data_IF_171433283996
#
_entry.id   IF_171433283996
#
_cell.length_a   1.000
_cell.length_b   1.000
_cell.length_c   1.000
_cell.angle_alpha   90.00
_cell.angle_beta   90.00
_cell.angle_gamma   90.00
#
_symmetry.space_group_name_H-M   'P 1'
#
loop_
_entity.id
_entity.type
_entity.pdbx_description
1 polymer ?
#
# COMPACT_ATOMS: atom_id res chain seq x y z
N UNK A 1 23.09 -14.26 -11.80
CA UNK A 1 22.39 -14.50 -12.73
C UNK A 1 21.50 -13.19 -13.75
N UNK A 2 20.68 -12.90 -13.09
CA UNK A 2 19.24 -12.17 -13.08
C UNK A 2 19.82 -10.72 -14.49
N UNK A 3 20.35 -9.94 -12.82
CA UNK A 3 21.64 -8.89 -13.69
C UNK A 3 21.81 -9.07 -15.16
N UNK A 4 22.45 -10.48 -15.55
CA UNK A 4 23.20 -10.28 -16.73
C UNK A 4 22.18 -10.66 -18.13
N UNK A 5 21.09 -11.29 -17.76
CA UNK A 5 19.45 -10.74 -18.68
C UNK A 5 19.45 -9.42 -18.64
N UNK A 6 19.58 -8.60 -18.50
CA UNK A 6 19.23 -7.31 -18.95
C UNK A 6 19.94 -6.81 -19.36
N UNK A 7 19.18 -6.14 -20.75
CA UNK A 7 19.83 -5.52 -22.00
C UNK A 7 20.09 -4.57 -22.25
N UNK A 8 20.27 -4.08 -20.83
CA UNK A 8 20.49 -2.72 -20.73
C UNK A 8 20.28 -1.43 -21.99
N UNK A 9 19.00 -1.88 -22.14
CA UNK A 9 17.88 -1.11 -23.41
C UNK A 9 18.24 0.95 -23.44
N UNK A 10 18.38 0.98 -24.54
CA UNK A 10 18.53 2.65 -24.70
C UNK A 10 17.73 3.48 -24.34
N UNK A 11 15.89 2.95 -24.60
CA UNK A 11 15.30 3.31 -23.84
C UNK A 11 14.65 2.47 -22.59
N UNK A 12 14.70 2.31 -21.60
CA UNK A 12 14.47 1.65 -20.57
C UNK A 12 12.84 2.08 -20.31
N UNK A 13 12.02 0.97 -20.73
CA UNK A 13 10.62 1.12 -20.21
C UNK A 13 10.75 0.71 -19.14
N UNK A 14 11.54 0.17 -18.01
CA UNK A 14 11.05 -0.54 -16.70
C UNK A 14 11.34 0.76 -15.85
N UNK A 15 11.66 1.74 -15.83
CA UNK A 15 12.57 3.19 -15.33
C UNK A 15 11.57 4.76 -15.90
N UNK A 16 10.58 3.89 -16.43
CA UNK A 16 10.07 4.86 -17.76
C UNK A 16 9.02 5.85 -16.95
N UNK A 17 8.23 4.76 -16.29
CA UNK A 17 6.59 5.08 -15.66
C UNK A 17 5.64 6.25 -16.35
N UNK A 18 5.72 5.35 -18.05
CA UNK A 18 4.57 5.91 -18.55
C UNK A 18 3.41 5.35 -18.38
N UNK A 19 2.02 6.31 -18.48
CA UNK A 19 0.64 6.11 -18.37
C UNK A 19 0.08 5.58 -19.45
N UNK A 20 -0.15 4.19 -19.88
CA UNK A 20 -0.75 3.54 -20.67
C UNK A 20 -2.38 2.99 -20.73
N UNK A 21 -3.28 2.85 -21.44
CA UNK A 21 -4.47 2.41 -21.29
C UNK A 21 -5.00 2.83 -19.75
N UNK A 22 -4.83 4.03 -19.08
CA UNK A 22 -5.45 4.36 -17.63
C UNK A 22 -4.65 3.71 -16.75
N UNK A 23 -3.39 2.44 -17.24
CA UNK A 23 -2.43 2.17 -15.94
C UNK A 23 -1.03 2.45 -15.98
N UNK A 24 -0.20 2.71 -15.15
CA UNK A 24 1.47 3.02 -15.43
C UNK A 24 2.19 1.61 -15.39
N UNK A 25 3.24 2.03 -16.18
CA UNK A 25 3.96 0.81 -16.81
C UNK A 25 5.38 1.75 -16.26
N UNK A 26 6.49 0.63 -16.20
CA UNK A 26 7.55 1.17 -15.69
C UNK A 26 7.62 2.16 -14.28
N UNK A 27 8.73 2.15 -13.52
CA UNK A 27 9.17 2.59 -11.97
C UNK A 27 8.76 3.57 -11.62
N UNK A 28 7.98 4.29 -11.13
CA UNK A 28 7.22 5.40 -10.42
C UNK A 28 8.65 6.02 -10.07
N UNK A 29 9.53 5.22 -9.13
CA UNK A 29 10.91 6.09 -8.94
C UNK A 29 12.06 6.23 -9.68
N UNK A 30 11.93 6.08 -11.27
CA UNK A 30 12.55 6.09 -12.27
C UNK A 30 14.08 5.06 -11.85
N UNK A 31 13.84 4.55 -10.72
CA UNK A 31 14.95 3.77 -11.09
C UNK A 31 15.83 3.24 -11.77
N UNK A 32 17.20 3.38 -11.91
CA UNK A 32 18.03 3.50 -12.95
C UNK A 32 18.55 1.73 -12.51
N UNK A 33 17.42 1.02 -13.39
CA UNK A 33 17.56 -0.57 -13.14
C UNK A 33 18.48 -1.24 -14.21
N UNK A 34 18.72 -0.48 -15.22
CA UNK A 34 19.69 -1.55 -15.91
C UNK A 34 21.10 -1.16 -15.94
N UNK A 35 21.43 0.18 -15.11
CA UNK A 35 23.29 0.37 -14.53
C UNK A 35 22.98 0.05 -13.64
N UNK A 36 22.16 -0.56 -12.47
CA UNK A 36 23.02 -1.68 -11.45
C UNK A 36 22.53 -2.95 -11.27
N UNK A 37 21.90 -3.21 -12.57
CA UNK A 37 21.61 -4.53 -13.07
C UNK A 37 23.01 -5.09 -13.85
N UNK A 38 23.56 -4.21 -14.31
CA UNK A 38 25.09 -3.77 -14.78
C UNK A 38 25.91 -4.37 -13.69
N UNK A 39 26.00 -3.38 -12.95
CA UNK A 39 27.14 -3.53 -11.98
C UNK A 39 27.03 -4.89 -10.88
N UNK A 40 25.65 -5.41 -10.86
CA UNK A 40 25.63 -7.02 -10.48
C UNK A 40 25.95 -7.97 -11.31
N UNK A 41 26.00 -7.34 -12.41
CA UNK A 41 26.97 -8.42 -13.18
C UNK A 41 28.36 -8.59 -13.24
N UNK A 42 28.37 -7.59 -13.10
CA UNK A 42 30.02 -7.30 -13.39
C UNK A 42 30.81 -7.75 -12.17
N UNK A 43 30.07 -7.80 -10.58
CA UNK A 43 30.26 -8.33 -9.41
C UNK A 43 30.47 -6.41 -8.67
N UNK A 44 30.17 -5.78 -9.00
CA UNK A 44 30.13 -4.66 -8.23
C UNK A 44 29.47 -3.93 -7.70
N UNK A 45 28.90 -4.77 -6.83
CA UNK A 45 27.71 -4.22 -5.57
C UNK A 45 27.79 -3.32 -4.87
N UNK A 46 28.80 -3.13 -4.51
CA UNK A 46 28.88 -1.22 -4.07
C UNK A 46 27.84 -0.44 -4.75
N UNK A 47 28.84 -0.08 -5.65
CA UNK A 47 28.20 0.63 -6.23
C UNK A 47 26.61 0.72 -6.96
N UNK A 48 26.56 -0.67 -7.14
CA UNK A 48 24.75 -1.00 -7.52
C UNK A 48 23.87 -0.56 -6.61
N UNK A 49 24.22 -1.09 -5.09
CA UNK A 49 23.62 -0.57 -3.52
C UNK A 49 24.04 1.26 -3.82
N UNK A 50 24.81 1.65 -4.28
CA UNK A 50 24.96 3.25 -4.04
C UNK A 50 23.93 3.94 -5.22
N UNK A 51 24.19 3.55 -6.89
CA UNK A 51 23.47 3.66 -7.60
C UNK A 51 21.73 3.53 -6.79
N UNK A 52 20.97 2.16 -6.99
CA UNK A 52 19.70 2.27 -6.39
C UNK A 52 19.27 2.87 -5.25
N UNK A 53 20.51 3.04 -4.22
CA UNK A 53 19.85 4.40 -2.88
C UNK A 53 19.48 5.85 -3.57
N UNK A 54 20.20 6.19 -4.73
CA UNK A 54 20.22 7.58 -5.42
C UNK A 54 19.27 7.93 -5.67
N UNK A 55 17.36 7.14 -6.06
CA UNK A 55 16.31 6.89 -6.39
C UNK A 55 15.52 6.42 -5.63
N UNK A 56 15.54 5.34 -4.42
CA UNK A 56 14.96 4.47 -4.13
C UNK A 56 15.42 4.83 -2.46
N UNK A 57 14.10 5.27 -1.96
CA UNK A 57 14.56 5.35 -0.19
C UNK A 57 14.28 4.51 0.37
N UNK A 58 13.70 3.35 0.03
CA UNK A 58 13.57 2.38 1.13
C UNK A 58 13.26 1.04 0.14
N UNK A 59 14.41 0.54 -0.22
CA UNK A 59 14.56 -0.46 -1.51
C UNK A 59 14.28 -1.81 -0.57
N UNK A 60 14.16 -2.13 0.62
CA UNK A 60 13.83 -3.49 1.90
C UNK A 60 12.68 -3.24 1.75
N UNK A 61 11.55 -2.24 1.37
CA UNK A 61 9.93 -2.25 1.18
C UNK A 61 9.43 -3.01 0.59
N UNK A 62 9.91 -1.89 -0.86
CA UNK A 62 9.72 -1.90 -2.25
C UNK A 62 10.62 -3.80 -2.63
N UNK A 63 11.18 -3.68 -2.36
CA UNK A 63 11.55 -5.50 -2.80
C UNK A 63 11.00 -6.41 -2.20
N UNK A 64 10.34 -6.36 -1.10
CA UNK A 64 9.28 -7.47 -0.42
C UNK A 64 7.75 -6.77 -0.90
N UNK A 65 7.20 -5.84 -1.22
CA UNK A 65 5.80 -5.64 -1.34
C UNK A 65 5.54 -5.05 -2.31
N UNK A 66 6.47 -4.40 -3.16
CA UNK A 66 6.27 -3.86 -4.48
C UNK A 66 5.62 -4.72 -5.87
N UNK A 67 4.69 -4.51 -6.35
CA UNK A 67 4.23 -5.28 -7.60
C UNK A 67 4.48 -5.51 -8.63
N UNK A 68 5.89 -4.87 -8.76
CA UNK A 68 7.38 -4.53 -10.06
C UNK A 68 6.54 -4.22 -10.91
N UNK A 69 5.95 -2.80 -11.33
CA UNK A 69 5.43 -2.48 -12.42
C UNK A 69 7.01 -2.51 -13.80
N UNK A 70 8.22 -2.19 -12.99
CA UNK A 70 9.36 -2.23 -13.94
C UNK A 70 9.38 -3.80 -14.06
N UNK A 71 9.19 -4.83 -13.63
CA UNK A 71 8.69 -6.19 -14.38
C UNK A 71 7.78 -6.05 -14.92
N UNK A 72 6.93 -5.79 -15.21
CA UNK A 72 5.96 -5.82 -16.11
C UNK A 72 6.03 -4.71 -17.33
N UNK A 73 7.20 -3.98 -17.39
CA UNK A 73 7.71 -2.97 -18.58
C UNK A 73 8.69 -3.64 -19.23
N UNK A 74 9.63 -4.65 -18.18
CA UNK A 74 10.72 -5.05 -19.26
C UNK A 74 10.54 -5.94 -20.26
N UNK A 75 11.33 -5.53 -21.17
CA UNK A 75 11.25 -5.40 -22.86
C UNK A 75 11.99 -7.10 -22.85
N UNK A 76 12.43 -7.50 -22.08
CA UNK A 76 12.86 -9.36 -21.63
C UNK A 76 11.42 -9.84 -21.35
N UNK A 77 10.53 -9.01 -20.80
CA UNK A 77 9.09 -9.97 -21.06
C UNK A 77 8.00 -10.12 -21.98
N UNK A 78 8.26 -9.18 -23.43
CA UNK A 78 8.26 -9.15 -24.75
C UNK A 78 8.27 -10.45 -25.51
N UNK A 79 8.92 -11.28 -24.94
CA UNK A 79 9.77 -12.69 -25.48
C UNK A 79 10.08 -13.87 -24.39
N UNK A 80 9.33 -13.81 -23.29
CA UNK A 80 9.61 -14.60 -22.45
C UNK A 80 9.09 -13.68 -20.89
N UNK A 81 10.55 -14.66 -19.57
CA UNK A 81 10.58 -13.58 -18.26
C UNK A 81 11.03 -12.46 -18.20
N UNK A 82 10.54 -11.53 -17.83
CA UNK A 82 11.19 -10.47 -17.36
C UNK A 82 12.50 -10.88 -16.65
N UNK A 83 13.31 -9.73 -16.45
CA UNK A 83 14.48 -9.69 -15.10
C UNK A 83 13.92 -9.82 -13.53
N UNK A 84 14.34 -10.39 -12.78
CA UNK A 84 13.64 -10.47 -11.60
C UNK A 84 13.99 -8.74 -11.04
N UNK A 85 13.65 -8.10 -11.49
CA UNK A 85 14.28 -6.82 -11.28
C UNK A 85 14.30 -6.56 -9.01
N UNK A 86 12.75 -6.65 -8.90
CA UNK A 86 12.49 -6.68 -7.70
C UNK A 86 13.51 -7.50 -6.22
N UNK A 87 13.71 -8.74 -7.01
CA UNK A 87 14.62 -10.13 -5.99
C UNK A 87 15.97 -9.22 -6.42
N UNK A 88 16.63 -8.65 -7.35
CA UNK A 88 17.58 -8.17 -7.45
C UNK A 88 17.56 -6.56 -6.55
N UNK A 89 16.58 -5.81 -6.60
CA UNK A 89 16.63 -4.52 -5.85
C UNK A 89 16.65 -4.78 -3.91
N UNK A 90 16.14 -6.39 -3.84
CA UNK A 90 15.70 -7.03 -2.50
C UNK A 90 17.29 -7.23 -2.11
N UNK A 91 18.03 -8.09 -3.06
CA UNK A 91 19.29 -8.65 -2.46
C UNK A 91 20.18 -7.54 -2.15
N UNK A 92 20.53 -6.53 -3.19
CA UNK A 92 21.45 -5.39 -3.09
C UNK A 92 20.99 -4.92 -1.70
N UNK A 93 19.77 -3.98 -1.34
CA UNK A 93 19.64 -3.58 -0.18
C UNK A 93 19.98 -4.41 1.39
N UNK A 94 20.02 -5.99 1.08
CA UNK A 94 20.21 -6.71 2.46
C UNK A 94 21.77 -6.85 2.44
N UNK A 95 22.22 -6.88 1.06
CA UNK A 95 23.40 -6.85 0.89
C UNK A 95 24.22 -5.74 1.58
N UNK A 96 23.79 -4.69 1.52
CA UNK A 96 24.04 -3.25 1.87
C UNK A 96 23.89 -3.27 3.51
N UNK A 97 23.22 -3.73 4.10
CA UNK A 97 22.84 -4.10 5.67
C UNK A 97 23.87 -4.89 6.00
N UNK A 98 24.04 -6.41 5.50
CA UNK A 98 25.00 -7.53 6.04
C UNK A 98 26.20 -6.93 6.38
N UNK A 99 26.37 -6.34 5.32
CA UNK A 99 28.30 -5.35 5.24
C UNK A 99 28.13 -4.32 5.45
N UNK A 100 27.14 -3.77 6.28
CA UNK A 100 27.48 -2.58 7.05
C UNK A 100 28.17 -1.00 6.47
N UNK A 101 27.51 -1.32 4.90
CA UNK A 101 27.15 -0.67 4.13
C UNK A 101 26.45 0.67 4.12
N UNK A 102 25.01 0.45 4.75
CA UNK A 102 23.76 1.91 4.85
C UNK A 102 24.55 1.98 6.35
N UNK A 103 24.90 3.32 6.44
CA UNK A 103 25.18 3.69 7.80
C UNK A 103 24.03 4.87 7.77
N UNK A 104 24.13 5.96 8.66
CA UNK A 104 23.23 7.14 9.28
C UNK A 104 23.72 8.03 8.59
N UNK A 105 22.98 8.94 7.44
CA UNK A 105 23.30 9.76 6.84
C UNK A 105 23.07 11.18 7.33
N UNK A 106 24.00 11.35 8.60
CA UNK A 106 23.44 12.80 9.38
C UNK A 106 24.02 13.98 8.41
N UNK A 107 23.06 15.10 8.42
CA UNK A 107 23.52 16.64 7.71
C UNK A 107 24.53 16.90 8.66
N UNK A 108 26.16 17.80 7.64
CA UNK A 108 26.62 18.35 8.14
C UNK A 108 26.01 19.65 8.62
N UNK A 109 25.06 20.33 8.01
CA UNK A 109 24.46 21.65 8.43
C UNK A 109 23.08 21.16 8.67
N UNK A 110 22.76 21.95 9.97
CA UNK A 110 21.05 21.70 9.84
C UNK A 110 20.42 23.44 9.73
N UNK A 111 19.60 23.49 9.15
CA UNK A 111 18.29 24.60 9.18
C UNK A 111 17.82 24.95 10.10
N UNK A 112 17.48 25.96 10.15
CA UNK A 112 16.52 26.00 11.42
C UNK A 112 15.00 25.94 11.33
N UNK A 113 14.68 25.34 10.26
CA UNK A 113 13.32 25.02 9.82
C UNK A 113 13.09 23.64 10.34
N UNK A 114 11.56 23.71 10.83
CA UNK A 114 10.47 22.77 11.85
C UNK A 114 9.76 22.70 10.65
N UNK A 115 9.69 21.15 10.27
CA UNK A 115 8.85 20.27 9.19
C UNK A 115 7.78 19.18 10.16
N UNK A 116 6.34 19.33 10.69
CA UNK A 116 5.83 18.42 11.21
C UNK A 116 5.10 17.09 10.00
N UNK A 117 5.17 16.15 10.14
CA UNK A 117 4.48 14.98 8.84
C UNK A 117 3.64 14.51 10.00
N UNK A 118 2.76 14.47 9.49
CA UNK A 118 1.54 13.25 10.19
C UNK A 118 0.82 12.54 9.39
N UNK A 119 1.69 11.54 9.33
CA UNK A 119 1.32 9.55 9.67
C UNK A 119 3.10 9.60 9.05
N UNK A 120 3.05 8.13 9.01
CA UNK A 120 4.69 7.48 9.08
C UNK A 120 4.58 6.36 7.79
N UNK A 121 3.45 6.14 7.32
CA UNK A 121 3.19 5.42 6.33
C UNK A 121 4.30 5.64 4.92
N UNK A 122 4.36 4.83 4.15
CA UNK A 122 5.55 4.88 3.09
C UNK A 122 5.78 6.66 2.31
N UNK A 123 4.85 7.14 2.55
CA UNK A 123 4.93 8.66 2.11
C UNK A 123 5.65 9.59 3.26
N UNK A 124 5.55 9.51 4.20
CA UNK A 124 5.76 10.52 5.11
C UNK A 124 7.14 10.13 5.74
N UNK A 125 7.03 8.20 5.87
CA UNK A 125 8.53 7.95 5.17
C UNK A 125 9.50 9.03 4.55
N UNK A 126 9.54 8.62 3.24
CA UNK A 126 10.38 9.16 2.60
C UNK A 126 10.19 10.75 2.19
N UNK A 127 9.35 11.76 2.60
CA UNK A 127 9.12 12.85 2.91
C UNK A 127 10.13 13.40 4.12
N UNK A 128 9.95 12.79 5.41
CA UNK A 128 11.02 13.21 6.43
C UNK A 128 12.31 12.70 6.35
N UNK A 129 12.62 11.31 5.52
CA UNK A 129 13.83 11.02 4.93
C UNK A 129 14.78 12.08 3.61
N UNK A 130 13.94 12.70 3.11
CA UNK A 130 14.32 13.74 2.14
C UNK A 130 14.94 15.00 2.77
N UNK A 131 13.61 15.65 3.81
CA UNK A 131 13.62 16.91 4.41
C UNK A 131 14.85 16.71 5.41
N UNK A 132 14.81 15.82 6.24
CA UNK A 132 16.10 15.05 7.26
C UNK A 132 17.56 15.36 6.42
N UNK A 133 17.44 15.12 5.24
CA UNK A 133 19.04 15.03 4.60
C UNK A 133 19.66 16.02 4.01
N UNK A 134 18.41 16.83 3.62
CA UNK A 134 18.32 18.69 3.31
C UNK A 134 18.87 19.09 4.74
N UNK A 135 18.82 18.85 5.90
CA UNK A 135 19.14 19.75 6.90
C UNK A 135 17.88 19.90 7.88
N UNK A 136 16.52 19.57 7.50
CA UNK A 136 15.57 20.01 8.21
C UNK A 136 15.15 19.65 9.57
N UNK A 137 14.98 20.07 10.63
CA UNK A 137 13.98 19.53 11.62
C UNK A 137 13.00 18.69 11.48
N UNK A 138 13.21 17.75 11.46
CA UNK A 138 11.62 16.92 10.92
C UNK A 138 11.12 16.26 12.54
N UNK A 139 9.87 15.96 12.50
CA UNK A 139 9.33 15.32 13.36
C UNK A 139 7.79 14.62 12.81
N UNK A 140 8.21 13.34 12.80
CA UNK A 140 6.86 12.07 12.30
C UNK A 140 5.85 11.88 13.77
N UNK A 141 4.92 12.43 13.35
CA UNK A 141 3.47 12.15 14.04
C UNK A 141 2.99 10.97 13.74
N UNK A 142 2.31 9.63 14.68
CA UNK A 142 1.91 8.48 14.18
C UNK A 142 0.81 8.16 15.27
N UNK A 143 -0.73 8.18 14.73
CA UNK A 143 -1.70 8.13 15.41
C UNK A 143 -1.47 6.74 16.58
N UNK A 144 -1.32 5.53 15.74
CA UNK A 144 -0.42 4.32 16.41
C UNK A 144 0.34 4.23 17.17
N UNK A 145 0.62 2.91 17.89
CA UNK A 145 2.05 3.05 18.63
C UNK A 145 2.90 2.45 18.25
N UNK A 146 2.85 2.01 17.27
CA UNK A 146 4.37 1.42 15.91
C UNK A 146 4.60 2.50 14.52
N UNK A 147 5.44 2.98 14.25
CA UNK A 147 5.94 3.42 13.18
C UNK A 147 5.41 2.66 11.83
N UNK A 148 5.18 2.62 10.44
CA UNK A 148 4.91 2.21 9.46
C UNK A 148 3.78 2.08 8.68
N UNK A 149 2.39 3.08 9.14
CA UNK A 149 1.25 3.22 8.75
C UNK A 149 0.88 1.46 8.16
N UNK A 150 -0.21 1.52 7.15
CA UNK A 150 -0.11 -0.24 6.80
C UNK A 150 0.81 -1.25 6.34
N UNK A 151 2.01 -0.49 6.01
CA UNK A 151 3.18 -1.61 6.11
C UNK A 151 3.44 -2.66 7.47
N UNK A 152 3.43 -1.62 8.29
CA UNK A 152 3.35 -1.96 9.63
C UNK A 152 2.12 -2.83 10.05
N UNK A 153 0.48 -2.54 10.23
CA UNK A 153 -0.40 -2.78 10.29
C UNK A 153 -1.39 -3.28 9.53
N UNK A 154 -1.21 -3.38 8.30
CA UNK A 154 -2.19 -3.61 7.18
C UNK A 154 -1.60 -4.30 6.20
N UNK A 155 -0.09 -4.94 6.19
CA UNK A 155 0.40 -6.02 5.67
C UNK A 155 0.96 -6.96 6.83
N UNK A 156 0.46 -8.37 6.63
CA UNK A 156 0.93 -9.34 7.65
C UNK A 156 2.11 -9.77 7.91
N UNK A 157 2.89 -9.33 8.79
CA UNK A 157 3.86 -10.39 9.02
C UNK A 157 5.25 -10.73 8.07
N UNK A 158 4.38 -12.31 8.05
CA UNK A 158 4.84 -13.15 6.96
C UNK A 158 4.95 -12.74 5.73
N UNK A 159 4.37 -11.63 5.25
CA UNK A 159 4.97 -10.71 3.62
C UNK A 159 5.59 -9.99 3.89
N UNK A 160 5.49 -8.90 5.06
CA UNK A 160 6.71 -7.93 5.33
C UNK A 160 7.32 -8.21 6.97
N UNK A 161 7.89 -8.78 7.17
CA UNK A 161 8.28 -9.01 8.32
C UNK A 161 9.05 -7.31 9.80
N UNK A 162 8.28 -7.12 10.34
CA UNK A 162 8.40 -5.89 11.18
C UNK A 162 9.74 -5.19 11.28
N UNK A 163 10.58 -6.34 11.59
CA UNK A 163 11.98 -5.82 11.67
C UNK A 163 12.47 -5.28 10.94
N UNK A 164 12.07 -5.64 9.67
CA UNK A 164 12.65 -4.44 8.62
C UNK A 164 12.10 -3.32 8.65
N UNK A 165 11.02 -2.76 8.99
CA UNK A 165 10.73 -1.29 9.21
C UNK A 165 11.52 -0.52 10.81
N UNK A 166 11.21 -1.86 11.65
CA UNK A 166 12.22 -1.34 13.06
C UNK A 166 13.73 -0.38 12.94
N UNK A 167 14.34 -1.43 11.94
CA UNK A 167 15.28 -1.14 10.94
C UNK A 167 15.86 -0.24 10.76
N UNK A 168 14.60 0.30 9.63
CA UNK A 168 14.68 1.64 8.62
C UNK A 168 14.73 3.09 9.76
N UNK A 169 13.31 2.29 10.80
CA UNK A 169 12.80 3.36 11.71
C UNK A 169 14.23 4.13 12.65
N UNK A 170 14.68 2.85 12.84
CA UNK A 170 16.05 3.31 14.04
C UNK A 170 17.44 4.12 13.32
N UNK A 171 17.39 3.74 12.14
CA UNK A 171 18.46 4.14 11.40
C UNK A 171 17.99 6.29 10.70
N UNK A 172 17.01 6.25 10.43
CA UNK A 172 16.17 7.25 10.50
C UNK A 172 16.42 8.33 12.29
N UNK A 173 16.02 7.49 12.90
CA UNK A 173 16.60 8.58 14.34
C UNK A 173 18.12 8.55 14.59
N UNK A 174 18.54 7.75 14.08
CA UNK A 174 20.18 7.74 14.08
C UNK A 174 20.32 9.69 13.35
N UNK A 175 19.79 9.41 12.47
CA UNK A 175 19.62 10.93 11.34
C UNK A 175 19.04 11.85 11.89
N UNK A 176 18.35 11.74 12.88
CA UNK A 176 17.57 13.34 13.49
C UNK A 176 16.35 13.38 13.20
N UNK A 177 15.97 12.26 12.42
CA UNK A 177 14.58 12.04 12.61
C UNK A 177 13.57 11.84 13.67
N UNK A 178 12.92 13.13 14.53
CA UNK A 178 11.78 12.66 15.54
C UNK A 178 11.18 12.01 15.30
N UNK A 179 10.17 10.49 15.87
CA UNK A 179 9.09 10.62 15.83
C UNK A 179 8.43 10.37 17.11
N UNK A 180 7.04 10.63 16.61
CA UNK A 180 6.20 10.91 17.97
C UNK A 180 4.83 9.39 18.27
N UNK A 181 4.94 8.36 18.27
CA UNK A 181 3.26 7.69 18.47
C UNK A 181 2.50 7.98 19.55
N UNK A 182 0.93 7.32 19.14
CA UNK A 182 -0.04 7.72 19.84
C UNK A 182 -0.20 8.99 20.29
N UNK A 183 -0.09 9.70 18.56
CA UNK A 183 -0.50 11.32 18.37
C UNK A 183 -1.34 11.55 17.34
N UNK A 184 -2.30 11.00 17.52
CA UNK A 184 -3.15 11.38 16.49
C UNK A 184 -4.15 13.07 16.05
N UNK A 185 -3.66 13.57 15.44
CA UNK A 185 -3.74 15.12 14.64
C UNK A 185 -5.06 15.37 14.82
N UNK A 186 -5.47 16.21 15.15
CA UNK A 186 -7.09 16.56 14.83
C UNK A 186 -8.20 15.78 15.91
N UNK A 187 -7.59 14.89 16.44
CA UNK A 187 -8.23 14.17 17.56
C UNK A 187 -7.58 14.51 18.84
N UNK A 188 -6.82 14.06 18.97
CA UNK A 188 -6.14 14.26 20.55
C UNK A 188 -4.71 14.93 20.51
N UNK A 189 -4.18 15.64 19.67
CA UNK A 189 -4.02 17.08 19.51
C UNK A 189 -4.00 17.66 18.55
N UNK A 190 -4.67 19.03 18.86
CA UNK A 190 -5.16 19.85 17.78
C UNK A 190 -4.54 20.24 16.84
N UNK A 191 -4.42 20.30 15.09
CA UNK A 191 -3.72 20.82 13.79
C UNK A 191 -3.57 21.80 14.38
N UNK A 192 -3.79 23.15 15.19
CA UNK A 192 -3.39 24.33 14.99
C UNK A 192 -2.24 24.31 15.57
N UNK A 193 -1.71 23.31 17.38
CA UNK A 193 -0.40 23.52 17.64
C UNK A 193 0.67 22.89 16.53
N UNK A 194 0.38 22.67 15.52
CA UNK A 194 1.84 22.15 14.82
C UNK A 194 1.17 23.42 13.65
N UNK A 195 0.19 23.95 13.25
CA UNK A 195 0.36 25.09 12.66
C UNK A 195 1.03 26.05 13.30
N UNK A 196 1.17 26.61 14.15
CA UNK A 196 1.53 27.01 14.91
C UNK A 196 3.11 26.93 15.34
N UNK A 197 3.67 25.80 15.44
CA UNK A 197 4.70 24.91 16.07
C UNK A 197 6.08 25.37 14.55
N UNK A 198 5.59 24.65 13.66
CA UNK A 198 6.37 24.26 12.46
C UNK A 198 6.15 25.48 11.50
N UNK A 199 7.41 25.36 10.38
CA UNK A 199 7.28 26.07 9.71
C UNK A 199 7.13 25.53 8.29
N UNK A 200 6.09 24.18 8.03
CA UNK A 200 5.75 23.56 7.54
C UNK A 200 5.00 22.14 7.67
N UNK A 201 4.10 21.60 7.26
CA UNK A 201 3.19 20.42 7.77
C UNK A 201 2.80 19.68 6.66
N UNK A 202 3.19 18.79 6.40
CA UNK A 202 3.03 17.68 5.25
C UNK A 202 1.40 16.77 6.12
N UNK A 203 0.67 16.39 4.92
CA UNK A 203 -0.20 15.48 5.37
C UNK A 203 -0.08 13.91 4.84
N UNK A 204 0.52 13.37 5.76
CA UNK A 204 0.62 11.40 4.50
C UNK A 204 0.34 11.03 5.44
N UNK A 205 -1.18 10.91 5.80
CA UNK A 205 -2.31 10.11 6.51
C UNK A 205 -3.07 8.09 6.10
N UNK A 206 -2.69 8.33 4.42
CA UNK A 206 -3.42 7.71 3.68
C UNK A 206 -4.83 7.82 3.56
N UNK A 207 -4.96 6.47 3.01
CA UNK A 207 -6.28 6.07 2.65
C UNK A 207 -6.93 5.60 3.85
N UNK A 208 -7.41 5.64 4.76
CA UNK A 208 -7.64 4.59 5.83
C UNK A 208 -9.75 4.75 6.28
N UNK A 209 -9.94 5.30 5.27
CA UNK A 209 -12.09 5.31 5.45
C UNK A 209 -12.38 4.16 4.55
N UNK A 210 -12.76 3.52 5.49
CA UNK A 210 -13.09 1.72 4.45
C UNK A 210 -14.46 2.06 3.79
N UNK A 211 -14.48 1.62 2.59
CA UNK A 211 -15.68 1.27 2.41
C UNK A 211 -16.48 0.33 2.42
N UNK A 212 -17.85 0.54 2.95
CA UNK A 212 -18.85 -0.54 4.08
C UNK A 212 -19.26 -1.05 2.75
N UNK A 213 -20.81 -2.15 3.10
CA UNK A 213 -21.43 -3.27 2.51
C UNK A 213 -22.68 -2.22 3.36
N UNK A 214 -23.42 -1.89 2.76
CA UNK A 214 -24.83 -1.53 3.05
C UNK A 214 -25.87 -2.70 3.10
N UNK A 215 -25.75 -4.40 3.43
CA UNK A 215 -26.83 -4.57 3.12
C UNK A 215 -27.83 -5.28 4.53
N UNK A 216 -28.61 -5.83 4.27
CA UNK A 216 -29.42 -5.96 5.85
C UNK A 216 -28.47 -7.09 6.53
N UNK A 217 -29.10 -6.91 7.75
CA UNK A 217 -27.70 -7.69 8.77
C UNK A 217 -26.27 -7.37 9.01
N UNK A 218 -25.69 -6.01 8.30
CA UNK A 218 -24.30 -5.51 8.19
C UNK A 218 -24.00 -5.48 10.13
N UNK A 219 -24.69 -5.62 10.98
CA UNK A 219 -24.69 -5.23 12.06
C UNK A 219 -24.46 -6.51 12.66
N UNK A 220 -24.24 -7.26 12.44
CA UNK A 220 -24.15 -8.58 12.85
C UNK A 220 -22.12 -8.99 13.39
N UNK A 221 -22.64 -9.60 14.56
CA UNK A 221 -20.79 -9.37 15.22
C UNK A 221 -20.14 -10.64 14.14
N UNK A 222 -18.74 -10.24 13.80
CA UNK A 222 -18.12 -11.11 12.93
C UNK A 222 -18.07 -10.72 11.48
N UNK A 223 -18.52 -9.33 11.09
CA UNK A 223 -18.52 -8.64 10.04
C UNK A 223 -16.77 -7.54 10.20
N UNK A 224 -16.06 -7.45 9.71
CA UNK A 224 -14.84 -6.64 10.34
C UNK A 224 -14.53 -5.93 9.10
N UNK A 225 -14.14 -5.10 8.94
CA UNK A 225 -13.18 -4.55 8.01
C UNK A 225 -12.03 -5.48 7.63
N UNK A 226 -11.58 -5.58 6.74
CA UNK A 226 -9.88 -6.57 6.55
C UNK A 226 -8.99 -5.51 7.48
N UNK A 227 -8.54 -4.44 7.27
CA UNK A 227 -7.75 -3.20 7.44
C UNK A 227 -7.74 -3.89 9.06
N UNK A 228 -8.73 -3.38 9.96
CA UNK A 228 -9.15 -4.15 11.28
C UNK A 228 -8.51 -5.04 11.26
N UNK A 229 -9.00 -6.38 10.79
CA UNK A 229 -8.40 -7.78 10.93
C UNK A 229 -7.02 -7.67 11.09
N UNK A 230 -6.26 -7.27 9.95
CA UNK A 230 -4.55 -7.33 9.87
C UNK A 230 -4.08 -6.68 11.19
N UNK A 231 -5.12 -5.58 11.25
CA UNK A 231 -4.25 -4.58 12.52
C UNK A 231 -4.43 -5.54 13.84
N UNK A 232 -5.63 -5.99 14.07
CA UNK A 232 -5.68 -6.60 15.69
C UNK A 232 -4.80 -8.01 15.67
N UNK A 233 -4.54 -8.66 14.80
CA UNK A 233 -3.74 -10.18 14.27
C UNK A 233 -2.25 -9.40 14.39
N UNK A 234 -2.07 -8.74 13.52
CA UNK A 234 -0.14 -8.20 13.73
C UNK A 234 -0.10 -7.59 14.97
N UNK A 235 -0.95 -6.62 15.53
CA UNK A 235 -0.89 -5.99 16.99
C UNK A 235 -0.47 -7.11 17.99
N UNK A 236 -1.77 -7.74 18.04
CA UNK A 236 -1.39 -8.84 19.01
C UNK A 236 -0.46 -10.13 18.64
N UNK A 237 0.31 -10.24 17.25
CA UNK A 237 1.34 -11.09 17.08
C UNK A 237 2.68 -10.42 17.67
N UNK A 238 2.79 -8.95 17.41
CA UNK A 238 3.92 -8.12 18.15
C UNK A 238 3.97 -7.70 19.43
N UNK A 239 2.86 -7.93 20.24
CA UNK A 239 2.72 -7.44 21.78
C UNK A 239 2.76 -8.77 22.38
N UNK A 240 2.42 -9.99 22.24
CA UNK A 240 2.26 -11.29 22.66
C UNK A 240 2.36 -12.42 22.43
N UNK A 241 2.75 -12.52 20.99
CA UNK A 241 3.22 -13.97 20.25
C UNK A 241 1.69 -14.16 20.37
N UNK A 242 0.39 -13.40 20.22
CA UNK A 242 -1.33 -13.91 20.06
C UNK A 242 -1.61 -14.47 21.51
N UNK A 243 -0.77 -14.15 22.51
CA UNK A 243 -1.55 -14.82 23.65
C UNK A 243 -2.59 -13.91 24.88
N UNK A 244 -2.59 -12.69 24.06
CA UNK A 244 -3.20 -11.70 24.70
C UNK A 244 -4.78 -11.50 24.22
N UNK A 245 -5.33 -12.85 23.50
CA UNK A 245 -6.24 -12.78 22.98
C UNK A 245 -7.31 -11.73 22.47
N UNK A 246 -6.66 -10.67 21.75
CA UNK A 246 -6.74 -9.45 21.24
C UNK A 246 -7.07 -9.66 19.98
N UNK A 247 -6.69 -10.64 19.12
CA UNK A 247 -7.09 -11.11 17.82
C UNK A 247 -7.96 -11.48 17.36
N UNK A 248 -8.62 -11.56 16.02
CA UNK A 248 -9.80 -11.58 15.81
C UNK A 248 -9.15 -12.87 14.91
N UNK A 249 -9.56 -14.29 15.58
CA UNK A 249 -9.76 -15.66 15.16
C UNK A 249 -10.54 -16.35 14.27
N UNK A 250 -9.57 -16.56 12.96
CA UNK A 250 -10.73 -17.12 12.07
C UNK A 250 -10.63 -18.83 12.30
N UNK A 251 -10.07 -19.55 13.50
CA UNK A 251 -9.98 -20.61 13.73
C UNK A 251 -11.11 -21.62 13.69
N UNK A 252 -11.17 -22.38 13.04
CA UNK A 252 -12.75 -23.66 13.24
C UNK A 252 -13.55 -22.85 12.13
N UNK A 253 -13.94 -21.90 12.02
CA UNK A 253 -14.87 -20.66 11.35
C UNK A 253 -14.72 -21.03 10.11
N UNK A 254 -15.23 -20.58 8.73
CA UNK A 254 -16.34 -20.94 7.60
C UNK A 254 -15.93 -18.98 7.43
N UNK A 255 -15.00 -18.60 5.92
CA UNK A 255 -14.20 -17.13 6.34
C UNK A 255 -15.29 -16.62 4.80
N UNK A 256 -15.36 -16.06 5.01
CA UNK A 256 -15.76 -15.18 3.64
C UNK A 256 -14.72 -13.76 3.64
N UNK A 257 -13.91 -13.22 2.25
CA UNK A 257 -13.51 -12.25 1.99
C UNK A 257 -14.07 -11.34 1.05
N UNK A 258 -14.40 -10.10 0.94
CA UNK A 258 -15.19 -9.68 0.29
C UNK A 258 -14.03 -8.60 -0.50
N UNK A 259 -13.56 -8.74 -2.24
CA UNK A 259 -12.59 -7.71 -2.44
C UNK A 259 -11.63 -8.84 -2.57
N UNK A 260 -10.69 -9.21 -4.07
CA UNK A 260 -10.05 -9.66 -4.64
C UNK A 260 -8.55 -8.93 -4.69
N UNK A 261 -7.80 -7.93 -4.30
CA UNK A 261 -7.14 -7.14 -4.12
C UNK A 261 -6.11 -7.81 -3.17
N UNK A 262 -5.01 -7.36 -2.92
CA UNK A 262 -3.80 -7.50 -2.34
C UNK A 262 -4.12 -7.60 -0.53
N UNK A 263 -4.82 -6.81 -0.53
CA UNK A 263 -5.41 -6.49 0.87
C UNK A 263 -6.49 -8.33 1.22
N UNK A 264 -7.42 -8.88 0.51
CA UNK A 264 -8.24 -9.79 0.47
C UNK A 264 -6.99 -11.10 0.25
N UNK A 265 -5.85 -10.76 -0.55
CA UNK A 265 -5.06 -11.84 -0.15
C UNK A 265 -4.65 -12.18 0.83
N UNK A 266 -4.07 -10.98 1.79
CA UNK A 266 -3.46 -10.75 2.73
C UNK A 266 -4.29 -11.39 3.97
N UNK A 267 -5.67 -11.23 3.69
CA UNK A 267 -6.90 -11.69 4.90
C UNK A 267 -6.21 -13.42 4.51
N UNK A 268 -6.71 -13.98 3.22
CA UNK A 268 -7.13 -15.43 2.84
C UNK A 268 -5.90 -16.36 3.76
N UNK A 269 -4.59 -15.60 3.25
CA UNK A 269 -3.05 -16.11 4.04
C UNK A 269 -2.98 -16.11 5.56
N UNK A 270 -4.19 -15.22 5.88
CA UNK A 270 -3.81 -14.91 7.55
C UNK A 270 -4.92 -15.88 8.14
N UNK A 271 -6.22 -16.00 7.47
CA UNK A 271 -7.00 -17.30 7.74
C UNK A 271 -6.74 -18.20 8.18
N UNK A 272 -5.88 -19.17 6.68
CA UNK A 272 -5.71 -20.10 6.21
C UNK A 272 -4.03 -20.79 8.01
N UNK A 273 -3.63 -19.48 8.26
CA UNK A 273 -2.43 -19.49 9.16
C UNK A 273 -3.53 -19.95 10.80
N UNK A 274 -4.67 -19.32 11.06
CA UNK A 274 -5.31 -19.30 11.88
C UNK A 274 -5.96 -20.63 12.09
N UNK A 275 -5.98 -21.95 10.75
CA UNK A 275 -6.77 -22.88 10.54
C UNK A 275 -8.36 -22.90 10.58
N UNK A 276 -8.73 -21.60 9.71
CA UNK A 276 -10.49 -21.64 9.13
C UNK A 276 -10.56 -23.06 8.52
N UNK A 277 -12.03 -23.31 8.58
CA UNK A 277 -12.52 -24.23 8.08
C UNK A 277 -12.71 -24.16 6.44
N UNK A 278 -12.83 -23.34 6.42
CA UNK A 278 -13.16 -22.66 4.44
C UNK A 278 -12.70 -21.60 4.47
N UNK A 279 -12.52 -21.14 3.18
CA UNK A 279 -12.24 -19.91 3.11
C UNK A 279 -12.82 -19.41 1.32
N UNK A 280 -14.08 -18.42 1.32
CA UNK A 280 -14.20 -18.34 -0.06
C UNK A 280 -14.14 -16.45 -0.25
N UNK A 281 -13.49 -16.06 -1.48
CA UNK A 281 -13.49 -14.61 -1.58
C UNK A 281 -14.39 -14.58 -2.62
N UNK A 282 -14.98 -13.35 -2.37
CA UNK A 282 -15.79 -12.60 -3.24
C UNK A 282 -15.25 -11.74 -4.14
N UNK A 283 -15.77 -11.45 -5.76
CA UNK A 283 -15.23 -10.72 -6.83
C UNK A 283 -16.20 -10.17 -7.47
N UNK A 284 -16.48 -8.58 -7.25
CA UNK A 284 -17.61 -8.14 -8.57
C UNK A 284 -17.14 -8.45 -9.97
N UNK A 285 -15.98 -8.08 -10.20
CA UNK A 285 -16.05 -7.98 -11.73
C UNK A 285 -16.03 -9.94 -12.32
N UNK A 286 -15.90 -9.79 -13.41
CA UNK A 286 -15.46 -11.17 -14.23
C UNK A 286 -14.07 -11.35 -14.15
N UNK A 287 -14.22 -12.96 -14.22
CA UNK A 287 -12.60 -13.24 -14.08
C UNK A 287 -11.29 -12.86 -15.17
N UNK A 288 -10.70 -12.63 -14.67
CA UNK A 288 -9.27 -11.79 -15.84
C UNK A 288 -9.00 -13.72 -16.52
N UNK A 289 -8.31 -12.85 -17.49
CA UNK A 289 -8.09 -14.02 -18.84
C UNK A 289 -6.64 -14.38 -17.95
N UNK A 290 -6.57 -16.03 -18.38
CA UNK A 290 -4.80 -15.97 -17.82
C UNK A 290 -3.84 -15.99 -18.24
N UNK A 291 -4.08 -15.21 -19.45
CA UNK A 291 -3.08 -14.83 -21.20
C UNK A 291 -3.63 -12.95 -21.08
N UNK A 292 -2.32 -12.65 -21.40
CA UNK A 292 -2.75 -11.11 -22.20
C UNK A 292 -3.58 -10.85 -23.88
N UNK A 293 -4.71 -10.38 -23.53
CA UNK A 293 -5.66 -10.10 -24.74
C UNK A 293 -4.38 -9.18 -25.78
N UNK A 294 -5.23 -9.39 -26.83
CA UNK A 294 -4.53 -8.25 -28.11
C UNK A 294 -5.06 -6.78 -27.49
N UNK A 295 -5.71 -6.59 -26.67
CA UNK A 295 -6.33 -5.13 -26.45
C UNK A 295 -5.64 -4.71 -24.92
N UNK A 296 -4.80 -5.79 -24.59
CA UNK A 296 -3.66 -5.46 -24.06
C UNK A 296 -2.61 -5.96 -23.68
N UNK A 297 -1.87 -5.36 -25.13
CA UNK A 297 -0.54 -5.80 -25.64
C UNK A 297 0.73 -5.22 -24.47
N UNK A 298 1.89 -5.98 -24.18
CA UNK A 298 3.19 -5.18 -23.90
C UNK A 298 3.21 -4.16 -23.93
N UNK A 299 3.83 -3.14 -23.62
CA UNK A 299 4.21 -2.39 -21.96
C UNK A 299 2.99 -2.45 -21.36
N UNK A 300 1.93 -2.75 -22.01
CA UNK A 300 1.26 -1.96 -20.51
C UNK A 300 0.86 -2.91 -19.41
N UNK A 301 0.60 -2.43 -18.32
CA UNK A 301 -0.09 -3.28 -17.08
C UNK A 301 -0.61 -4.66 -17.48
N UNK A 302 -0.38 -6.19 -17.13
CA UNK A 302 -1.01 -6.97 -17.51
C UNK A 302 -2.33 -7.16 -16.91
N UNK A 303 -3.24 -7.08 -17.95
CA UNK A 303 -4.85 -7.78 -16.96
C UNK A 303 -5.14 -8.53 -16.83
N UNK A 304 -4.56 -9.38 -16.56
CA UNK A 304 -4.51 -11.04 -16.34
C UNK A 304 -4.96 -11.73 -14.89
N UNK A 305 -5.56 -12.77 -14.98
CA UNK A 305 -5.55 -13.45 -13.80
C UNK A 305 -4.09 -13.73 -12.72
N UNK A 306 -4.42 -13.03 -11.86
CA UNK A 306 -2.91 -13.00 -10.61
C UNK A 306 -3.57 -13.70 -9.46
N UNK A 307 -2.71 -14.91 -9.26
CA UNK A 307 -2.76 -16.25 -8.33
C UNK A 307 -1.48 -15.73 -7.17
N UNK A 308 -1.64 -15.09 -6.34
CA UNK A 308 -0.71 -14.70 -5.14
C UNK A 308 -1.01 -15.34 -3.99
N UNK A 309 -0.03 -15.37 -2.93
CA UNK A 309 -0.04 -16.71 -2.05
C UNK A 309 -0.81 -17.26 -1.59
N UNK A 310 -1.61 -16.51 -0.83
CA UNK A 310 -2.75 -16.64 -0.15
C UNK A 310 -3.62 -17.59 -0.70
N UNK A 311 -3.64 -17.07 -2.24
CA UNK A 311 -4.98 -18.29 -3.12
C UNK A 311 -4.25 -19.29 -3.71
N UNK A 312 -3.20 -19.32 -3.61
CA UNK A 312 -2.10 -20.76 -3.30
C UNK A 312 -1.74 -21.73 -2.77
N UNK A 313 -2.12 -21.16 -1.48
CA UNK A 313 -1.94 -21.64 -0.41
C UNK A 313 -3.45 -22.38 0.06
N UNK A 314 -4.57 -21.73 -0.17
CA UNK A 314 -6.21 -22.06 -0.27
C UNK A 314 -6.60 -23.28 -1.47
N UNK A 315 -5.77 -23.15 -1.95
CA UNK A 315 -6.03 -24.07 -3.13
C UNK A 315 -5.02 -25.45 -2.83
N UNK A 316 -3.66 -25.42 -2.53
CA UNK A 316 -2.63 -26.15 -1.89
C UNK A 316 -4.16 -27.15 -0.93
N UNK A 317 -4.51 -26.37 0.15
CA UNK A 317 -4.99 -26.77 1.25
C UNK A 317 -6.63 -27.62 1.19
N UNK A 318 -7.02 -26.61 0.07
CA UNK A 318 -8.60 -26.89 -0.17
C UNK A 318 -8.98 -27.55 -0.91
N UNK A 319 -8.09 -27.79 -2.00
CA UNK A 319 -8.12 -28.45 -3.37
C UNK A 319 -8.81 -27.61 -4.62
N UNK A 320 -9.06 -26.43 -4.35
CA UNK A 320 -9.83 -25.29 -5.04
C UNK A 320 -9.74 -23.81 -5.10
N UNK A 321 -9.19 -22.74 -6.03
CA UNK A 321 -9.51 -21.39 -6.21
C UNK A 321 -10.58 -20.84 -5.24
N UNK A 322 -10.04 -19.99 -3.72
CA UNK A 322 -10.83 -20.06 -3.21
C UNK A 322 -12.19 -18.57 -3.72
N UNK A 323 -11.73 -17.93 -5.28
CA UNK A 323 -12.51 -16.93 -5.88
C UNK A 323 -13.66 -16.91 -6.74
N UNK A 324 -15.08 -16.30 -5.91
CA UNK A 324 -15.59 -16.37 -6.68
C UNK A 324 -16.80 -15.29 -7.23
N UNK A 325 -16.15 -15.28 -8.99
CA UNK A 325 -16.33 -14.18 -9.72
C UNK A 325 -17.78 -13.55 -9.81
N UNK A 326 -18.15 -12.79 -10.31
CA UNK A 326 -19.27 -11.77 -10.74
C UNK A 326 -20.52 -12.47 -9.65
N UNK A 327 -19.91 -11.98 -8.19
CA UNK A 327 -20.43 -12.44 -6.95
C UNK A 327 -20.49 -10.91 -6.22
N UNK A 328 -21.58 -10.72 -5.13
CA UNK A 328 -21.76 -9.94 -4.17
C UNK A 328 -22.31 -10.19 -3.27
N UNK A 329 -22.21 -10.09 -1.99
CA UNK A 329 -23.08 -9.96 -1.47
C UNK A 329 -24.50 -9.29 -1.01
N UNK A 330 -25.32 -10.17 -0.78
CA UNK A 330 -27.27 -9.66 -0.87
C UNK A 330 -27.41 -9.26 0.54
N UNK A 331 -27.38 -10.29 1.67
CA UNK A 331 -27.96 -10.05 2.88
C UNK A 331 -26.92 -10.93 4.13
N UNK A 332 -27.09 -10.55 5.01
CA UNK A 332 -26.18 -11.02 6.74
C UNK A 332 -27.27 -11.96 7.08
N UNK A 333 -26.89 -13.20 7.70
CA UNK A 333 -27.76 -14.42 8.88
C UNK A 333 -26.99 -13.69 10.05
N UNK A 334 -27.81 -13.55 10.80
CA UNK A 334 -27.83 -13.41 12.51
C UNK A 334 -28.30 -14.72 13.24
N UNK A 335 -27.18 -15.47 14.25
CA UNK A 335 -27.86 -16.46 14.66
C UNK A 335 -28.96 -15.71 15.95
N UNK A 336 -28.79 -16.40 17.39
CA UNK A 336 -30.36 -15.91 18.18
C UNK A 336 -29.19 -15.18 19.17
N UNK A 337 -28.09 -14.77 18.88
CA UNK A 337 -26.99 -14.33 19.85
C UNK A 337 -26.64 -12.83 18.77
N UNK A 338 -27.01 -13.08 18.15
CA UNK A 338 -26.29 -11.98 17.13
C UNK A 338 -25.15 -11.89 16.32
N UNK A 339 -24.45 -13.23 15.99
CA UNK A 339 -23.70 -13.49 15.47
C UNK A 339 -23.91 -13.73 14.43
N UNK A 340 -23.26 -13.56 13.26
CA UNK A 340 -23.47 -13.93 11.37
C UNK A 340 -22.87 -15.58 11.66
N UNK A 341 -23.91 -15.89 11.18
CA UNK A 341 -24.04 -17.39 11.00
C UNK A 341 -23.87 -17.52 9.63
N UNK A 342 -24.34 -17.13 8.23
CA UNK A 342 -24.53 -17.55 7.14
C UNK A 342 -24.33 -15.76 6.13
N UNK A 343 -24.33 -16.30 5.01
CA UNK A 343 -24.69 -14.74 4.28
C UNK A 343 -25.30 -15.16 2.89
N UNK A 344 -26.13 -14.48 2.25
CA UNK A 344 -26.68 -14.88 1.29
C UNK A 344 -25.80 -14.17 0.01
N UNK A 345 -25.55 -14.94 -0.68
CA UNK A 345 -24.63 -14.03 -2.33
C UNK A 345 -25.60 -14.17 -3.63
N UNK A 346 -25.14 -13.23 -4.22
CA UNK A 346 -25.95 -13.09 -5.42
C UNK A 346 -25.03 -12.97 -6.49
N UNK A 347 -25.13 -13.63 -7.72
CA UNK A 347 -24.22 -13.44 -8.98
C UNK A 347 -24.66 -12.39 -9.45
N UNK A 348 -23.34 -11.76 -10.40
CA UNK A 348 -23.25 -10.56 -11.03
C UNK A 348 -23.43 -10.47 -12.37
N UNK A 349 -24.60 -9.63 -13.69
CA UNK A 349 -24.09 -9.46 -14.83
C UNK A 349 -23.56 -8.16 -15.31
N UNK A 350 -22.75 -8.00 -16.17
CA UNK A 350 -22.46 -6.50 -16.74
C UNK A 350 -23.60 -6.05 -17.27
N UNK A 351 -24.50 -5.18 -17.11
CA UNK A 351 -25.52 -4.10 -17.98
C UNK A 351 -24.75 -3.03 -18.57
N UNK A 352 -25.08 -2.57 -19.48
CA UNK A 352 -24.77 -1.05 -19.94
C UNK A 352 -26.16 -0.23 -19.78
N UNK A 353 -25.68 0.61 -19.04
CA UNK A 353 -27.14 2.03 -18.79
C UNK A 353 -26.94 2.70 -19.68
N UNK A 354 -28.11 2.49 -20.37
CA UNK A 354 -28.71 3.16 -21.23
C UNK A 354 -28.30 5.04 -20.80
N UNK A 355 -28.48 5.36 -19.65
CA UNK A 355 -28.25 6.85 -19.81
C UNK A 355 -27.09 7.63 -20.03
N UNK A 356 -25.96 6.50 -18.72
CA UNK A 356 -24.65 6.71 -18.61
C UNK A 356 -23.98 6.30 -19.79
N UNK A 357 -23.50 5.63 -20.83
CA UNK A 357 -23.46 4.21 -21.22
C UNK A 357 -22.13 3.95 -20.60
N UNK A 358 -22.29 3.92 -19.48
CA UNK A 358 -20.81 3.08 -18.78
C UNK A 358 -21.53 1.37 -18.16
N UNK A 359 -20.93 0.20 -18.22
CA UNK A 359 -21.08 -0.89 -17.69
C UNK A 359 -21.25 -0.66 -15.85
N UNK A 360 -22.06 -1.24 -15.60
CA UNK A 360 -22.91 -1.42 -13.78
C UNK A 360 -22.66 -3.37 -14.07
N UNK A 361 -22.57 -3.41 -12.94
CA UNK A 361 -22.94 -5.54 -12.32
C UNK A 361 -23.82 -4.74 -11.47
N UNK A 362 -24.87 -5.68 -12.39
CA UNK A 362 -25.92 -5.37 -11.93
C UNK A 362 -26.66 -7.04 -11.12
N UNK A 363 -27.32 -7.33 -9.86
CA UNK A 363 -27.80 -8.94 -9.53
C UNK A 363 -28.50 -9.47 -10.47
N UNK A 364 -28.20 -10.94 -10.89
CA UNK A 364 -28.97 -11.99 -11.40
C UNK A 364 -30.42 -12.18 -10.40
N UNK A 365 -31.26 -11.84 -10.94
CA UNK A 365 -32.72 -12.64 -10.39
C UNK A 365 -32.82 -14.42 -10.10
N UNK A 366 -33.21 -14.87 -9.26
CA UNK A 366 -32.89 -16.06 -8.81
C UNK A 366 -31.59 -17.12 -8.41
N UNK A 367 -30.57 -15.91 -8.58
CA UNK A 367 -29.16 -16.52 -8.24
C UNK A 367 -28.50 -16.80 -6.97
N UNK A 368 -29.47 -16.42 -6.07
CA UNK A 368 -29.33 -16.40 -4.29
C UNK A 368 -28.70 -17.78 -3.96
N UNK A 369 -27.87 -17.60 -3.14
CA UNK A 369 -27.41 -18.70 -2.66
C UNK A 369 -26.60 -18.75 -1.22
N UNK A 370 -27.25 -19.22 -0.14
CA UNK A 370 -26.74 -19.27 1.18
C UNK A 370 -25.49 -19.66 1.48
N UNK A 371 -24.51 -19.53 1.60
CA UNK A 371 -23.44 -20.22 2.55
C UNK A 371 -22.62 -19.62 3.95
N UNK A 372 -22.73 -20.77 4.30
CA UNK A 372 -22.38 -20.65 5.98
C UNK A 372 -21.27 -19.78 6.25
N UNK A 373 -20.81 -18.69 7.73
CA UNK A 373 -20.03 -17.76 7.26
C UNK A 373 -19.95 -17.40 8.56
N UNK A 374 -18.98 -17.75 9.28
CA UNK A 374 -18.93 -16.90 11.25
C UNK A 374 -17.57 -16.13 11.05
N UNK A 375 -17.05 -15.54 9.84
CA UNK A 375 -16.15 -14.46 9.93
C UNK A 375 -16.49 -13.71 8.42
N UNK A 376 -16.38 -12.58 8.07
CA UNK A 376 -16.58 -11.79 7.31
C UNK A 376 -15.82 -10.56 7.34
N UNK A 377 -14.56 -10.35 5.87
CA UNK A 377 -13.63 -9.92 6.00
C UNK A 377 -14.12 -8.78 4.92
N UNK A 378 -14.36 -7.17 5.07
CA UNK A 378 -14.36 -6.66 3.85
C UNK A 378 -13.31 -5.93 3.72
N UNK A 379 -12.83 -6.12 2.35
CA UNK A 379 -11.38 -5.75 1.67
C UNK A 379 -12.03 -4.97 0.79
N UNK A 380 -13.09 -4.08 0.62
CA UNK A 380 -13.91 -3.79 -0.86
C UNK A 380 -12.95 -2.08 -1.09
N UNK A 381 -11.82 -1.69 -0.86
CA UNK A 381 -10.93 -0.60 -0.78
C UNK A 381 -11.45 0.56 0.09
N UNK A 382 -11.43 1.57 -0.03
CA UNK A 382 -11.34 3.07 0.46
C UNK A 382 -12.06 4.36 0.05
N UNK A 383 -12.19 5.31 0.76
CA UNK A 383 -12.89 5.97 0.44
C UNK A 383 -11.93 7.62 0.89
N UNK A 384 -10.92 7.57 0.34
CA UNK A 384 -10.06 8.37 1.45
C UNK A 384 -9.68 8.34 2.47
N UNK A 385 -8.66 9.59 3.06
CA UNK A 385 -8.78 9.68 4.50
C UNK A 385 -9.97 9.57 5.42
N UNK A 386 -9.35 9.42 6.88
CA UNK A 386 -10.44 9.92 7.48
C UNK A 386 -10.83 11.43 8.03
N UNK A 387 -11.86 11.84 7.55
CA UNK A 387 -12.80 13.29 7.35
C UNK A 387 -11.73 13.93 8.76
N UNK A 388 -12.31 13.91 9.60
CA UNK A 388 -11.21 14.52 10.12
C UNK A 388 -10.10 15.38 11.08
N UNK A 389 -9.04 14.87 9.67
CA UNK A 389 -7.85 15.30 9.97
C UNK A 389 -7.98 16.57 8.56
N UNK A 390 -9.23 16.14 7.66
CA UNK A 390 -8.51 17.32 6.60
C UNK A 390 -9.65 18.23 6.98
N UNK A 391 -10.80 18.08 8.18
CA UNK A 391 -11.77 18.81 8.68
C UNK A 391 -10.82 19.62 9.90
N UNK A 392 -9.88 19.08 10.33
CA UNK A 392 -9.06 19.95 11.81
C UNK A 392 -8.16 20.65 10.64
N UNK A 393 -7.37 20.48 9.64
CA UNK A 393 -6.76 21.53 9.13
C UNK A 393 -7.47 22.67 8.04
N UNK A 394 -8.57 21.82 7.62
CA UNK A 394 -9.17 23.11 7.12
C UNK A 394 -8.75 22.96 5.52
N UNK A 395 -8.57 21.53 4.79
CA UNK A 395 -8.06 21.09 3.37
C UNK A 395 -9.25 21.26 2.46
N UNK A 396 -9.29 21.35 1.53
CA UNK A 396 -10.15 20.93 0.47
C UNK A 396 -9.94 19.84 0.09
N UNK A 397 -11.39 18.68 -0.34
CA UNK A 397 -11.06 18.00 -0.92
C UNK A 397 -11.49 17.97 -2.52
N UNK A 398 -11.37 16.65 -3.33
CA UNK A 398 -11.75 16.71 -4.73
C UNK A 398 -13.03 15.55 -4.68
N UNK A 399 -13.87 15.44 -5.69
CA UNK A 399 -14.52 14.56 -5.84
C UNK A 399 -14.71 13.05 -5.17
N UNK A 400 -13.29 12.39 -5.57
CA UNK A 400 -12.82 11.47 -4.94
C UNK A 400 -12.55 11.28 -3.20
N UNK A 401 -12.77 12.33 -2.70
CA UNK A 401 -12.37 12.24 -0.97
C UNK A 401 -10.76 12.70 -0.93
N UNK A 402 -9.86 12.47 -1.77
CA UNK A 402 -8.71 12.75 -1.85
C UNK A 402 -8.36 14.51 -1.58
N UNK A 403 -7.27 15.00 -0.53
CA UNK A 403 -6.51 16.24 -0.25
C UNK A 403 -6.25 16.72 -1.81
N UNK A 404 -6.95 17.94 -2.42
CA UNK A 404 -7.03 18.84 -3.30
C UNK A 404 -5.90 19.80 -3.32
N UNK A 405 -5.16 19.81 -4.68
CA UNK A 405 -4.07 20.46 -5.15
C UNK A 405 -4.16 20.99 -6.52
N UNK A 406 -3.34 21.89 -6.65
CA UNK A 406 -2.95 22.32 -8.56
C UNK A 406 -2.07 21.39 -9.07
N UNK A 407 -2.45 20.78 -10.38
CA UNK A 407 -1.72 20.02 -10.73
C UNK A 407 -0.29 20.25 -10.83
N UNK A 408 0.17 19.26 -10.45
CA UNK A 408 1.79 18.89 -10.02
C UNK A 408 1.96 19.25 -8.74
N UNK A 409 1.40 20.21 -7.92
CA UNK A 409 1.79 20.49 -6.97
C UNK A 409 1.19 19.36 -5.58
N UNK A 410 1.95 19.48 -4.51
CA UNK A 410 1.26 18.91 -3.16
C UNK A 410 1.15 20.19 -2.32
N UNK A 411 1.04 21.39 -2.76
CA UNK A 411 0.75 22.57 -1.44
C UNK A 411 -1.04 22.30 -1.49
N UNK A 412 -1.45 22.54 -0.40
CA UNK A 412 -2.85 22.47 -0.34
C UNK A 412 -3.76 23.61 -0.60
N UNK A 413 -4.70 24.39 -0.61
CA UNK A 413 -5.41 25.70 -0.16
C UNK A 413 -4.95 26.26 0.84
N UNK A 414 -4.31 25.41 1.93
CA UNK A 414 -4.20 25.70 3.81
C UNK A 414 -2.34 26.60 3.13
N UNK A 415 -2.47 27.72 4.04
CA UNK A 415 -0.95 28.42 4.09
C UNK A 415 0.08 27.37 4.80
N UNK A 416 1.66 26.64 4.18
CA UNK A 416 2.17 26.04 4.62
C UNK A 416 1.93 24.43 4.77
N UNK A 417 0.75 23.72 4.55
CA UNK A 417 0.17 22.59 4.38
C UNK A 417 0.17 22.13 3.18
N UNK A 418 0.94 20.85 3.01
CA UNK A 418 1.07 19.96 2.24
C UNK A 418 0.72 18.63 1.90
N UNK A 419 0.45 17.74 0.94
CA UNK A 419 0.16 16.46 1.57
C UNK A 419 0.79 16.10 -0.19
N UNK A 420 0.86 14.45 0.56
CA UNK A 420 1.21 13.46 -0.07
C UNK A 420 0.41 11.80 0.18
N UNK A 421 0.75 11.24 -0.92
CA UNK A 421 0.61 10.02 -1.12
C UNK A 421 -0.62 9.32 -0.97
N UNK A 422 -1.69 8.36 -0.65
CA UNK A 422 -2.92 7.61 -0.74
C UNK A 422 -3.87 8.73 0.32
N UNK A 423 -3.44 9.89 0.89
CA UNK A 423 -4.33 11.30 1.00
C UNK A 423 -4.54 11.93 -0.02
N UNK A 424 -3.66 12.11 -0.89
CA UNK A 424 -3.47 13.32 -2.16
C UNK A 424 -4.44 12.78 -3.55
N UNK A 425 -3.37 11.08 -3.39
CA UNK A 425 -3.52 10.43 -5.13
C UNK A 425 -4.88 9.46 -5.05
N UNK A 426 -5.64 8.95 -3.79
CA UNK A 426 -6.02 7.93 -3.73
C UNK A 426 -5.07 6.62 -3.19
N UNK A 427 -6.03 5.65 -2.82
CA UNK A 427 -4.98 4.20 -2.57
C UNK A 427 -4.12 4.12 -3.59
N UNK A 428 -3.23 3.46 -3.40
CA UNK A 428 -2.11 2.85 -4.64
C UNK A 428 -0.95 2.02 -4.40
N UNK A 429 0.23 1.62 -4.46
CA UNK A 429 1.03 0.93 -4.27
C UNK A 429 2.05 1.75 -3.06
N UNK A 430 2.54 1.10 -2.40
CA UNK A 430 3.69 1.47 -2.04
C UNK A 430 4.75 2.45 -2.69
N UNK A 431 5.29 2.11 -4.00
CA UNK A 431 6.37 2.71 -4.67
C UNK A 431 5.58 3.95 -5.30
N UNK A 432 4.28 4.44 -5.38
CA UNK A 432 3.73 5.41 -5.42
C UNK A 432 3.47 6.58 -4.20
N UNK A 433 3.65 5.87 -2.83
CA UNK A 433 3.74 6.34 -1.80
C UNK A 433 5.01 7.15 -1.15
N UNK A 434 5.91 6.50 -1.84
CA UNK A 434 7.31 7.12 -1.38
C UNK A 434 7.58 7.95 -2.80
N UNK A 435 7.70 8.12 -4.22
CA UNK A 435 7.53 8.47 -5.06
C UNK A 435 6.51 10.28 -4.93
N UNK A 436 5.43 10.06 -4.40
CA UNK A 436 4.53 11.55 -3.88
C UNK A 436 5.81 11.82 -2.84
N UNK A 437 6.23 11.00 -1.82
CA UNK A 437 6.66 11.68 -0.55
C UNK A 437 7.69 12.56 -0.77
N UNK A 438 8.51 12.00 -1.60
CA UNK A 438 10.04 12.50 -2.12
C UNK A 438 9.72 13.83 -3.40
N UNK A 439 8.91 13.72 -3.84
CA UNK A 439 7.90 14.82 -5.21
C UNK A 439 7.54 15.85 -3.91
N UNK A 440 6.86 15.90 -2.62
CA UNK A 440 6.26 16.81 -2.47
C UNK A 440 7.35 17.41 -1.20
N UNK A 441 8.66 16.56 -0.94
CA UNK A 441 9.38 16.68 0.26
C UNK A 441 10.60 17.50 -0.93
N UNK A 442 10.57 17.88 -1.97
CA UNK A 442 11.15 18.88 -2.88
C UNK A 442 10.56 20.29 -2.84
N UNK A 443 9.11 20.36 -2.83
CA UNK A 443 8.48 21.46 -3.08
C UNK A 443 8.49 21.82 -1.83
N UNK A 444 8.44 21.57 -0.30
CA UNK A 444 8.26 21.59 1.16
C UNK A 444 9.76 22.50 1.26
N UNK A 445 10.97 21.64 0.80
CA UNK A 445 12.25 22.80 0.58
C UNK A 445 12.38 23.90 -0.22
N UNK A 446 11.82 23.70 -1.24
CA UNK A 446 11.52 24.97 -2.34
C UNK A 446 10.93 26.12 -2.05
N UNK A 447 9.56 26.05 -1.08
CA UNK A 447 8.91 26.50 -0.13
C UNK A 447 9.66 27.33 0.99
N UNK A 448 10.52 26.38 1.87
CA UNK A 448 10.95 27.53 2.82
C UNK A 448 12.47 28.09 2.98
N UNK A 449 12.59 27.33 1.42
CA UNK A 449 14.43 28.03 1.42
C UNK A 449 14.33 28.83 0.21
N UNK A 450 13.60 29.05 -0.76
CA UNK A 450 13.18 29.68 -2.04
C UNK A 450 13.89 28.97 -3.06
N UNK A 451 14.71 27.84 -2.85
CA UNK A 451 15.46 26.97 -3.96
C UNK A 451 15.23 25.60 -3.56
N UNK A 452 15.39 24.56 -4.51
CA UNK A 452 15.36 22.90 -3.40
C UNK A 452 16.99 22.63 -4.63
N UNK A 453 17.78 21.64 -3.72
CA UNK A 453 18.75 20.62 -4.42
C UNK A 453 18.75 19.10 -4.22
N UNK A 454 16.80 18.49 -3.80
CA UNK A 454 16.74 17.65 -3.89
C UNK A 454 16.36 16.65 -4.86
#
# INVERSE_FOLDING_TARGET
>A
KQGARCMNCGVPFCQSCVQLAGMYSGCPLHNLIPEWNDMIYRGNWEHALARLCKTASFPEFTGRVCPGLCMAACTCGANGDPVTVKENELALIEYGYENHLIKPRIPEIRTDKKIAVVGSGPSGLATADLLNRRGHNVTVYERFDRVGGLMMYGIPNMKLEKQYIDRRVNLMKQEGVTFVTNADIGNTIPAQELLDSYDAVVLCCGASNPRDLNNPGRDANGIYFAVDFLRANTKSLLDSNLTDGKNISAKGKHVIVVGGGDTGNDCIGTCIRHGCKSITALEMMPEPPEERLPSNPWPQWPRVKKTDYGHEEAIALFGHDPRLYQTTIKEFHKDENGNLSAVTIVSLESKKDEKTGRFMMVPVEGSEQTLPCELLLIAAGFLGSQPYVSEAFGVELNQRTNVKTAEGSYKTNVDKVFTAGDMHRGQSLVVWGIAEGRACAREVDEYLMGYTCL
#
